data_IF_851161443963
#
_entry.id   IF_851161443963
#
_cell.length_a   1.000
_cell.length_b   1.000
_cell.length_c   1.000
_cell.angle_alpha   90.00
_cell.angle_beta   90.00
_cell.angle_gamma   90.00
#
_symmetry.space_group_name_H-M   'P 1'
#
loop_
_entity.id
_entity.type
_entity.pdbx_description
1 polymer ?
#
# COMPACT_ATOMS: atom_id res chain seq x y z
N UNK A 1 -25.98 12.23 -6.14
CA UNK A 1 -24.80 12.24 -5.49
C UNK A 1 -24.10 10.75 -4.96
N UNK A 2 -23.64 10.46 -6.30
CA UNK A 2 -22.67 9.61 -6.37
C UNK A 2 -21.21 9.24 -6.99
N UNK A 3 -21.11 9.95 -8.02
CA UNK A 3 -19.63 10.42 -8.72
C UNK A 3 -18.50 11.17 -7.29
N UNK A 4 -19.21 12.31 -6.70
CA UNK A 4 -18.04 12.98 -5.52
C UNK A 4 -17.72 11.37 -4.36
N UNK A 5 -18.63 10.58 -3.44
CA UNK A 5 -18.70 10.00 -2.97
C UNK A 5 -17.45 9.13 -3.50
N UNK A 6 -17.39 8.09 -4.96
CA UNK A 6 -17.07 7.76 -5.44
C UNK A 6 -15.42 8.17 -5.56
N UNK A 7 -15.27 9.46 -5.61
CA UNK A 7 -14.22 10.05 -5.88
C UNK A 7 -13.48 10.21 -4.55
N UNK A 8 -13.76 9.85 -3.51
CA UNK A 8 -13.58 9.94 -2.13
C UNK A 8 -12.55 8.88 -1.62
N UNK A 9 -13.82 7.88 -2.47
CA UNK A 9 -13.30 6.42 -1.93
C UNK A 9 -12.25 6.36 -2.35
N UNK A 10 -11.58 6.33 -4.05
CA UNK A 10 -10.86 6.10 -4.35
C UNK A 10 -9.50 6.83 -4.11
N UNK A 11 -9.75 8.52 -3.80
CA UNK A 11 -8.42 9.38 -2.92
C UNK A 11 -8.05 8.39 -2.10
N UNK A 12 -9.01 7.90 -0.99
CA UNK A 12 -9.09 7.43 0.30
C UNK A 12 -7.88 6.15 0.09
N UNK A 13 -8.23 4.93 -0.47
CA UNK A 13 -7.50 3.88 -1.01
C UNK A 13 -5.92 4.44 -1.50
N UNK A 14 -6.06 5.51 -2.69
CA UNK A 14 -4.56 5.79 -2.98
C UNK A 14 -3.72 6.29 -1.71
N UNK A 15 -4.50 7.16 -0.91
CA UNK A 15 -3.22 7.17 0.40
C UNK A 15 -2.93 6.34 0.83
N UNK A 16 -3.94 5.60 1.43
CA UNK A 16 -3.73 4.57 1.75
C UNK A 16 -2.72 3.77 1.16
N UNK A 17 -2.68 3.62 0.21
CA UNK A 17 -1.76 2.50 -0.72
C UNK A 17 -0.36 3.15 -0.29
N UNK A 18 -0.26 4.81 -0.95
CA UNK A 18 1.09 5.28 -0.68
C UNK A 18 1.44 4.98 0.68
N UNK A 19 0.71 5.27 1.82
CA UNK A 19 1.49 5.17 3.33
C UNK A 19 1.68 3.78 3.87
N UNK A 20 0.96 3.02 3.14
CA UNK A 20 1.63 1.63 2.96
C UNK A 20 2.72 1.01 2.69
N UNK A 21 3.23 1.77 1.23
CA UNK A 21 4.79 1.07 0.27
C UNK A 21 5.54 2.10 1.47
N UNK A 22 4.95 3.25 1.86
CA UNK A 22 6.18 4.03 2.48
C UNK A 22 6.67 3.00 3.83
N UNK A 23 5.60 2.74 4.69
CA UNK A 23 5.90 2.16 5.75
C UNK A 23 6.44 0.71 5.22
N UNK A 24 6.66 -0.13 4.68
CA UNK A 24 7.10 -1.53 3.97
C UNK A 24 8.33 -1.04 3.59
N UNK A 25 8.44 -0.03 2.93
CA UNK A 25 9.61 0.33 2.02
C UNK A 25 11.08 0.83 3.85
N UNK A 26 10.54 1.63 4.88
CA UNK A 26 10.55 2.03 6.21
C UNK A 26 11.37 0.56 6.81
N UNK A 27 10.37 -0.74 6.38
CA UNK A 27 11.20 -1.73 7.12
C UNK A 27 12.46 -2.12 7.01
N UNK A 28 13.28 -2.41 8.51
CA UNK A 28 14.73 -2.75 8.14
C UNK A 28 15.09 -4.34 7.22
N UNK A 29 16.06 -4.42 6.64
CA UNK A 29 16.09 -5.25 5.32
C UNK A 29 16.08 -6.39 5.91
N UNK A 30 16.51 -6.75 7.22
CA UNK A 30 16.47 -7.67 7.65
C UNK A 30 14.99 -8.41 7.98
N UNK A 31 13.54 -7.77 8.62
CA UNK A 31 12.35 -7.53 8.29
C UNK A 31 11.89 -8.10 7.18
N UNK A 32 11.93 -7.01 6.14
CA UNK A 32 12.12 -7.55 4.91
C UNK A 32 11.97 -8.95 4.06
N UNK A 33 13.47 -9.32 4.31
CA UNK A 33 14.22 -10.56 4.28
C UNK A 33 13.15 -11.95 4.89
N UNK A 34 12.77 -11.43 5.76
CA UNK A 34 12.21 -12.58 6.71
C UNK A 34 10.32 -12.62 6.43
N UNK A 35 10.11 -11.35 5.97
CA UNK A 35 8.76 -11.00 5.71
C UNK A 35 8.90 -11.85 3.89
N UNK A 36 10.14 -12.39 3.24
CA UNK A 36 9.96 -12.13 1.76
C UNK A 36 9.25 -10.89 1.03
N UNK A 37 9.73 -10.31 0.97
CA UNK A 37 8.55 -8.90 0.42
C UNK A 37 9.65 -7.96 0.03
N UNK A 38 11.39 -8.73 0.29
CA UNK A 38 12.17 -7.13 -0.52
C UNK A 38 12.31 -7.59 -1.66
N UNK A 39 12.15 -5.93 -2.30
CA UNK A 39 11.89 -5.37 -3.58
C UNK A 39 10.82 -5.77 -4.08
N UNK A 40 9.52 -6.39 -3.92
CA UNK A 40 7.98 -6.41 -3.71
C UNK A 40 7.34 -5.79 -3.12
N UNK A 41 7.96 -4.84 -2.09
CA UNK A 41 6.74 -4.29 -1.32
C UNK A 41 5.80 -3.39 -1.79
N UNK A 42 5.86 -2.75 -2.90
CA UNK A 42 5.15 -1.62 -4.08
C UNK A 42 3.87 -3.28 -4.80
N UNK A 43 3.99 -4.17 -4.49
CA UNK A 43 3.05 -5.47 -5.13
C UNK A 43 2.45 -5.90 -3.75
N UNK A 44 3.04 -6.13 -2.66
CA UNK A 44 2.36 -6.58 -1.45
C UNK A 44 1.41 -5.41 -0.94
N UNK A 45 1.83 -4.13 -0.88
CA UNK A 45 1.13 -2.68 -0.83
C UNK A 45 -0.01 -2.63 -1.50
N UNK A 46 0.28 -2.93 -2.68
CA UNK A 46 -1.04 -3.22 -4.06
C UNK A 46 -2.02 -4.00 -3.38
N UNK A 47 -1.69 -5.25 -3.29
CA UNK A 47 -3.01 -6.18 -3.01
C UNK A 47 -3.37 -6.27 -1.53
N UNK A 48 -2.70 -5.58 -0.51
CA UNK A 48 -2.87 -5.19 0.62
C UNK A 48 -4.32 -3.74 0.55
N UNK A 49 -4.34 -3.43 -0.22
CA UNK A 49 -4.68 -2.35 -0.56
C UNK A 49 -6.31 -1.79 -1.38
N UNK A 50 -5.77 -2.94 -2.93
CA UNK A 50 -6.94 -3.50 -3.53
C UNK A 50 -7.01 -4.37 -3.81
N UNK A 51 -6.00 -5.67 -3.52
CA UNK A 51 -7.14 -7.02 -3.45
C UNK A 51 -7.96 -7.07 -2.45
#
# INVERSE_FOLDING_TARGET
>A
MTFISNLRARMARRARYRQTVYELRKLPLDIKLDLDIAGIEDRVARQAVYG
#
